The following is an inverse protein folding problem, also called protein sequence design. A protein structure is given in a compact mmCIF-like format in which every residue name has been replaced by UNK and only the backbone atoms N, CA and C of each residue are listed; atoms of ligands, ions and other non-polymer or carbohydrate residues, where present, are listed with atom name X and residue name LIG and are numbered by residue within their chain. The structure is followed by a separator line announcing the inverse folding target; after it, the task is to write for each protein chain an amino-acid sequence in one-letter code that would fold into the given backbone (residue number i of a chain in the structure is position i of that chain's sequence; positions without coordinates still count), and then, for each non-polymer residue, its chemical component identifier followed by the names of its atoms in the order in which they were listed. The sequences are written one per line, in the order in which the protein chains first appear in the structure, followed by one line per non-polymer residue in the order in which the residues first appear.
data_IF_543009253791
#
_entry.id   IF_543009253791
#
_cell.length_a   1.000
_cell.length_b   1.000
_cell.length_c   1.000
_cell.angle_alpha   90.00
_cell.angle_beta   90.00
_cell.angle_gamma   90.00
#
_symmetry.space_group_name_H-M   'P 1'
#
loop_
_entity.id
_entity.type
_entity.pdbx_description
1 polymer ?
#
# COMPACT_ATOMS: atom_id res chain seq x y z
N UNK A 1 -43.41 15.87 14.08
CA UNK A 1 -42.54 15.51 14.83
C UNK A 1 -41.80 14.31 14.80
N UNK A 2 -41.97 13.07 14.66
CA UNK A 2 -41.10 12.26 14.75
C UNK A 2 -40.13 12.36 13.47
N UNK A 3 -40.90 12.84 11.87
CA UNK A 3 -40.35 13.12 10.90
C UNK A 3 -39.09 13.63 10.43
N UNK A 4 -39.30 14.29 11.23
CA UNK A 4 -37.71 15.80 11.91
C UNK A 4 -36.50 15.05 11.77
N UNK A 5 -36.53 13.69 12.98
CA UNK A 5 -35.73 13.00 13.56
C UNK A 5 -35.01 12.31 12.45
N UNK A 6 -36.20 11.46 11.92
CA UNK A 6 -35.76 10.60 11.05
C UNK A 6 -35.06 10.68 9.63
N UNK A 7 -35.14 12.46 9.40
CA UNK A 7 -34.81 13.41 8.72
C UNK A 7 -32.99 13.54 8.59
N UNK A 8 -33.02 13.69 9.78
CA UNK A 8 -31.46 13.87 10.65
C UNK A 8 -30.71 13.21 10.52
N UNK A 9 -31.54 11.70 10.94
CA UNK A 9 -30.84 10.58 10.65
C UNK A 9 -30.18 9.76 9.69
N UNK A 10 -30.88 10.24 8.47
CA UNK A 10 -30.86 9.89 6.99
C UNK A 10 -29.82 10.43 6.89
N UNK A 11 -29.89 12.19 6.60
CA UNK A 11 -28.68 12.87 6.28
C UNK A 11 -27.32 12.86 6.79
N UNK A 12 -27.75 12.18 8.25
CA UNK A 12 -26.21 11.88 8.88
C UNK A 12 -25.77 10.43 8.35
N UNK A 13 -26.84 9.71 7.97
CA UNK A 13 -25.83 8.64 7.81
C UNK A 13 -25.88 8.56 6.14
N UNK A 14 -26.57 9.16 5.11
CA UNK A 14 -25.85 9.86 3.64
C UNK A 14 -24.30 10.15 3.97
N UNK A 15 -24.12 11.07 5.04
CA UNK A 15 -23.25 11.88 4.96
C UNK A 15 -21.93 10.39 5.83
N UNK A 16 -22.21 9.51 6.40
CA UNK A 16 -21.17 8.83 6.27
C UNK A 16 -20.77 7.76 5.31
N UNK A 17 -21.89 7.47 4.65
CA UNK A 17 -21.74 7.28 3.10
C UNK A 17 -20.69 7.59 2.40
N UNK A 18 -20.77 9.17 2.42
CA UNK A 18 -19.87 9.91 1.24
C UNK A 18 -18.60 9.71 2.17
N UNK A 19 -18.09 9.95 3.22
CA UNK A 19 -17.24 9.42 4.03
C UNK A 19 -16.55 8.26 4.05
N UNK A 20 -16.80 7.10 3.66
CA UNK A 20 -16.64 5.88 3.48
C UNK A 20 -16.44 5.82 2.02
N UNK A 21 -16.97 6.17 0.81
CA UNK A 21 -16.70 6.34 -0.50
C UNK A 21 -14.96 7.53 -0.57
N UNK A 22 -15.12 8.70 -0.04
CA UNK A 22 -13.78 9.08 -0.15
C UNK A 22 -12.49 8.49 0.09
N UNK A 23 -12.88 7.66 1.46
CA UNK A 23 -11.70 7.45 2.00
C UNK A 23 -11.53 6.08 1.49
N UNK A 24 -11.89 5.42 0.52
CA UNK A 24 -11.73 4.58 -0.15
C UNK A 24 -10.84 4.87 -1.15
N UNK A 25 -11.75 5.90 -1.77
CA UNK A 25 -10.78 6.41 -2.84
C UNK A 25 -9.38 6.95 -2.74
N UNK A 26 -9.26 7.75 -1.32
CA UNK A 26 -7.62 7.89 -1.32
C UNK A 26 -7.10 6.88 -0.49
N UNK A 27 -7.40 5.69 0.29
CA UNK A 27 -6.68 4.55 -0.23
C UNK A 27 -6.24 3.78 -1.40
N UNK A 28 -7.12 3.64 -2.55
CA UNK A 28 -6.58 3.04 -4.24
C UNK A 28 -5.83 4.11 -4.40
N UNK A 29 -6.25 5.66 -4.44
CA UNK A 29 -4.73 6.58 -5.44
C UNK A 29 -3.59 6.21 -4.25
N UNK A 30 -3.94 6.59 -3.00
CA UNK A 30 -2.21 5.64 -2.69
C UNK A 30 -1.83 4.19 -2.81
N UNK A 31 -2.96 3.36 -3.09
CA UNK A 31 -1.79 2.44 -3.28
C UNK A 31 -1.38 2.14 -4.75
N UNK A 32 -2.06 2.99 -5.37
CA UNK A 32 -1.50 3.21 -6.83
C UNK A 32 -0.45 3.65 -7.43
N UNK A 33 -0.14 4.57 -6.61
CA UNK A 33 1.16 6.06 -6.42
C UNK A 33 2.26 5.65 -5.64
N UNK A 34 1.80 4.85 -4.47
CA UNK A 34 2.69 4.29 -3.60
C UNK A 34 4.13 3.21 -3.99
N UNK A 35 5.19 3.96 -4.23
CA UNK A 35 6.83 3.50 -4.56
C UNK A 35 7.61 2.78 -2.99
N UNK A 36 8.35 1.96 -3.11
CA UNK A 36 9.27 1.47 -2.38
C UNK A 36 10.60 1.82 -3.03
N UNK A 37 11.52 2.32 -2.50
CA UNK A 37 13.17 2.09 -2.64
C UNK A 37 13.75 0.66 -2.51
N UNK A 38 14.97 0.38 -3.31
CA UNK A 38 15.50 -0.78 -2.82
C UNK A 38 15.95 -1.09 -1.53
N UNK A 39 15.94 0.54 -0.58
CA UNK A 39 16.32 0.19 0.87
C UNK A 39 15.15 -0.37 1.43
N UNK A 40 13.67 0.07 1.18
CA UNK A 40 12.65 -0.20 1.90
C UNK A 40 12.38 -1.36 1.37
N UNK A 41 12.57 -2.32 0.33
CA UNK A 41 12.39 -2.90 0.71
C UNK A 41 12.69 -4.53 1.07
N UNK A 42 14.51 -4.22 1.11
CA UNK A 42 15.22 -5.06 1.49
C UNK A 42 15.61 -5.20 2.84
N UNK A 43 14.72 -3.66 3.66
CA UNK A 43 14.45 -3.57 5.16
C UNK A 43 12.87 -4.57 5.35
N UNK A 44 11.64 -4.15 4.50
CA UNK A 44 10.55 -4.46 4.86
C UNK A 44 10.46 -6.15 4.65
N UNK A 45 11.19 -6.59 3.71
CA UNK A 45 10.97 -7.86 3.34
C UNK A 45 12.18 -9.08 3.52
N UNK A 46 13.26 -8.49 4.57
CA UNK A 46 14.28 -9.11 4.50
C UNK A 46 15.18 -9.61 3.41
N UNK A 47 15.01 -9.13 2.35
CA UNK A 47 15.99 -10.12 0.68
C UNK A 47 17.24 -9.23 0.49
N UNK A 48 17.93 -9.58 -0.36
CA UNK A 48 18.91 -9.31 -1.23
C UNK A 48 18.70 -8.58 -2.12
N UNK A 49 19.50 -7.15 -2.40
CA UNK A 49 19.74 -6.62 -3.46
C UNK A 49 19.84 -7.62 -4.64
N UNK A 50 20.60 -8.60 -4.48
CA UNK A 50 20.25 -9.35 -5.89
C UNK A 50 19.45 -10.17 -6.18
N UNK A 51 18.01 -10.91 -5.04
CA UNK A 51 17.32 -11.04 -5.29
C UNK A 51 16.31 -9.86 -5.97
N UNK A 52 16.09 -8.97 -5.64
CA UNK A 52 15.62 -7.95 -5.94
C UNK A 52 15.96 -7.44 -7.64
N UNK A 53 17.17 -7.92 -8.01
CA UNK A 53 17.91 -8.05 -9.37
C UNK A 53 17.38 -8.61 -10.26
N UNK A 54 17.41 -9.60 -9.55
CA UNK A 54 16.75 -11.05 -10.11
C UNK A 54 15.07 -11.08 -10.61
N UNK A 55 14.49 -9.94 -9.56
CA UNK A 55 12.48 -9.47 -10.06
C UNK A 55 12.59 -8.68 -11.24
N UNK A 56 13.59 -7.89 -11.05
CA UNK A 56 13.68 -6.71 -12.07
C UNK A 56 14.17 -7.55 -13.70
N UNK A 57 15.14 -8.01 -13.69
CA UNK A 57 15.52 -9.24 -14.44
C UNK A 57 14.54 -9.87 -15.51
N UNK A 58 13.56 -10.66 -14.18
CA UNK A 58 12.79 -11.19 -14.55
C UNK A 58 11.75 -10.37 -14.98
N UNK A 59 10.88 -9.62 -15.26
CA UNK A 59 10.07 -8.43 -14.82
C UNK A 59 8.85 -8.95 -14.27
N UNK A 60 9.01 -9.58 -12.64
CA UNK A 60 8.14 -9.94 -12.36
C UNK A 60 7.63 -9.16 -11.12
N UNK A 61 8.51 -7.95 -10.93
CA UNK A 61 6.80 -6.96 -10.33
C UNK A 61 7.64 -5.30 -11.02
N UNK A 62 6.54 -4.62 -11.27
CA UNK A 62 6.93 -3.22 -11.64
C UNK A 62 7.55 -2.12 -10.96
N UNK A 63 8.77 -1.65 -11.89
CA UNK A 63 9.80 -0.91 -11.15
C UNK A 63 10.50 0.59 -12.62
N UNK A 64 10.73 0.95 -11.94
CA UNK A 64 11.34 2.51 -12.59
C UNK A 64 12.67 2.73 -12.42
N UNK A 65 13.19 4.07 -13.04
CA UNK A 65 14.51 4.20 -12.36
C UNK A 65 13.83 5.50 -12.15
N UNK A 66 14.56 6.51 -11.41
CA UNK A 66 14.30 8.16 -11.09
C UNK A 66 15.81 8.54 -11.63
N UNK A 67 15.75 10.11 -12.04
CA UNK A 67 16.57 11.05 -12.96
C UNK A 67 18.23 10.55 -12.30
N UNK A 68 17.92 10.25 -10.81
CA UNK A 68 19.29 10.00 -9.96
C UNK A 68 19.76 8.17 -10.46
N UNK A 69 18.67 7.72 -10.98
CA UNK A 69 19.16 6.11 -11.61
C UNK A 69 19.06 5.08 -10.45
N UNK A 70 18.79 5.72 -9.14
CA UNK A 70 17.58 4.80 -8.32
C UNK A 70 16.39 4.12 -8.50
N UNK A 71 16.20 3.00 -8.07
CA UNK A 71 15.47 2.12 -8.01
C UNK A 71 14.14 1.91 -7.62
N UNK A 72 12.68 2.16 -8.08
CA UNK A 72 11.86 2.44 -7.33
C UNK A 72 10.84 1.42 -7.41
N UNK A 73 9.92 0.61 -6.40
CA UNK A 73 9.18 -0.15 -7.27
C UNK A 73 8.04 0.24 -6.91
N UNK A 74 6.74 -0.69 -7.43
CA UNK A 74 5.69 0.25 -7.27
C UNK A 74 4.97 -1.11 -6.21
N UNK A 75 4.19 -0.27 -5.15
CA UNK A 75 3.84 -0.81 -4.16
C UNK A 75 2.92 -1.78 -4.57
N UNK A 76 2.06 -1.46 -5.64
CA UNK A 76 0.44 -2.63 -6.14
C UNK A 76 1.13 -3.51 -7.06
N UNK A 77 1.99 -3.56 -7.46
CA UNK A 77 2.43 -4.40 -8.23
C UNK A 77 2.94 -5.52 -7.52
N UNK A 78 3.45 -5.16 -6.39
CA UNK A 78 4.09 -5.92 -5.21
C UNK A 78 3.42 -6.78 -4.85
N UNK A 79 2.15 -6.13 -4.40
CA UNK A 79 1.24 -6.54 -3.24
C UNK A 79 -0.03 -7.68 -4.44
N UNK A 80 -0.15 -7.11 -5.36
CA UNK A 80 -0.79 -8.30 -6.71
C UNK A 80 0.11 -9.64 -6.64
N UNK A 81 1.22 -9.60 -6.91
CA UNK A 81 2.45 -10.34 -7.15
C UNK A 81 2.53 -11.30 -6.04
N UNK A 82 2.11 -10.71 -4.91
CA UNK A 82 2.01 -11.39 -3.07
C UNK A 82 1.32 -12.38 -3.38
N UNK A 83 0.02 -11.49 -3.62
CA UNK A 83 -1.59 -12.17 -3.73
C UNK A 83 -1.46 -13.50 -4.65
N UNK A 84 -0.83 -13.11 -5.46
CA UNK A 84 -1.12 -14.09 -6.25
C UNK A 84 0.39 -15.29 -6.71
N UNK A 85 0.76 -15.04 -5.53
CA UNK A 85 1.68 -16.71 -5.23
C UNK A 85 2.54 -16.29 -6.04
N UNK A 86 3.43 -14.98 -7.07
CA UNK A 86 4.32 -15.14 -7.82
C UNK A 86 5.36 -14.88 -7.29
N UNK A 87 5.52 -14.04 -6.21
CA UNK A 87 6.55 -13.36 -5.25
C UNK A 87 7.15 -14.71 -4.50
N UNK A 88 8.37 -15.67 -4.83
CA UNK A 88 8.48 -16.57 -3.71
C UNK A 88 10.31 -16.31 -3.05
N UNK A 89 9.88 -16.21 -1.53
CA UNK A 89 11.15 -15.40 -0.76
C UNK A 89 11.82 -16.82 -0.35
N UNK A 90 13.18 -16.88 -0.23
CA UNK A 90 13.53 -18.43 0.84
C UNK A 90 12.86 -17.90 2.13
N UNK A 91 12.57 -18.62 2.98
CA UNK A 91 12.44 -18.52 4.21
C UNK A 91 11.65 -17.70 5.13
N UNK A 92 10.17 -17.02 4.26
CA UNK A 92 9.17 -16.37 4.10
C UNK A 92 8.36 -17.46 3.70
N UNK A 93 7.07 -17.13 4.39
CA UNK A 93 6.01 -17.86 3.54
C UNK A 93 5.02 -16.68 2.85
N UNK A 94 4.09 -16.70 2.18
CA UNK A 94 3.42 -15.86 1.41
C UNK A 94 2.50 -14.76 2.47
N UNK A 95 1.82 -15.37 3.29
CA UNK A 95 0.94 -14.38 4.53
C UNK A 95 1.71 -13.28 4.92
N UNK A 96 3.15 -14.05 5.42
CA UNK A 96 4.10 -13.12 6.09
C UNK A 96 4.74 -12.04 5.22
N UNK A 97 5.22 -12.48 4.00
CA UNK A 97 5.11 -11.53 2.76
C UNK A 97 3.97 -9.95 2.63
N UNK A 98 2.74 -11.01 2.14
CA UNK A 98 1.74 -10.39 2.41
C UNK A 98 1.62 -9.45 3.66
N UNK A 99 1.98 -9.70 5.03
CA UNK A 99 1.34 -9.12 6.44
C UNK A 99 2.81 -7.87 6.72
N UNK A 100 4.01 -8.08 5.75
CA UNK A 100 4.91 -6.93 5.67
C UNK A 100 4.80 -6.37 4.99
N UNK A 101 4.42 -5.94 3.84
CA UNK A 101 3.88 -5.08 2.93
C UNK A 101 2.51 -4.41 3.48
N UNK A 102 1.23 -4.88 3.81
CA UNK A 102 0.13 -4.01 4.64
C UNK A 102 0.99 -3.27 5.73
N UNK A 103 2.16 -3.76 6.66
CA UNK A 103 2.46 -3.29 7.51
C UNK A 103 3.39 -1.81 7.38
N UNK A 104 4.18 -2.57 6.17
CA UNK A 104 4.91 -1.23 5.76
C UNK A 104 3.92 -0.16 5.22
N UNK A 105 2.90 -0.52 4.43
CA UNK A 105 1.89 0.98 4.02
C UNK A 105 1.18 1.57 5.53
N UNK A 106 0.96 1.04 6.46
CA UNK A 106 0.21 1.26 7.43
C UNK A 106 1.02 2.16 8.61
N UNK A 107 2.21 1.67 8.23
CA UNK A 107 3.33 2.84 8.60
C UNK A 107 3.18 3.72 8.45
N UNK A 108 3.37 4.24 7.15
CA UNK A 108 3.50 5.49 6.20
C UNK A 108 2.04 6.01 6.54
N UNK A 109 1.00 5.44 6.63
CA UNK A 109 -0.27 6.69 6.94
C UNK A 109 0.08 7.00 8.29
N UNK A 110 0.25 5.92 9.33
CA UNK A 110 0.02 6.63 10.42
C UNK A 110 1.16 7.43 10.66
N UNK A 111 2.34 7.62 10.16
CA UNK A 111 2.99 8.37 10.17
C UNK A 111 2.63 9.66 9.58
N UNK A 112 2.04 10.10 8.33
CA UNK A 112 1.39 10.67 7.92
C UNK A 112 -0.23 11.43 8.71
N UNK A 113 -0.58 10.52 9.26
CA UNK A 113 -1.75 11.31 9.82
C UNK A 113 -1.16 12.32 11.01
N UNK A 114 -0.25 11.83 12.16
CA UNK A 114 0.62 12.15 12.65
C UNK A 114 1.23 13.51 13.05
N UNK A 115 1.99 13.29 11.57
CA UNK A 115 2.39 14.61 11.39
C UNK A 115 1.70 15.90 10.69
N UNK A 116 0.15 15.76 10.62
CA UNK A 116 -0.86 16.61 10.72
C UNK A 116 -1.41 16.92 11.99
N UNK A 117 -0.93 16.73 12.47
CA UNK A 117 -1.17 17.16 14.19
C UNK A 117 -0.26 18.02 14.52
N UNK A 118 0.78 18.46 14.17
CA UNK A 118 1.86 19.20 14.34
C UNK A 118 1.58 21.10 13.85
#
# INVERSE_FOLDING_TARGET
MESSVYQDLVDRLNRIEQYVERTTHLLQDIDDELEMSTKDLIETLNVSESTLYRWRKKNLVRFRYTESGDVRYFYKSLLICARCNRLRISGMRNDELLDRLLRYKDKLILSSCLASER
#
